data_IF_426015409264
#
_entry.id   IF_426015409264
#
_cell.length_a   1.000
_cell.length_b   1.000
_cell.length_c   1.000
_cell.angle_alpha   90.00
_cell.angle_beta   90.00
_cell.angle_gamma   90.00
#
_symmetry.space_group_name_H-M   'P 1'
#
loop_
_entity.id
_entity.type
_entity.pdbx_description
1 polymer ?
#
# COMPACT_ATOMS: atom_id res chain seq x y z
N UNK A 1 10.54 -3.04 49.53
CA UNK A 1 9.51 -2.84 50.36
C UNK A 1 9.37 -1.16 49.46
N UNK A 2 8.62 -1.06 48.49
CA UNK A 2 6.91 -0.63 48.59
C UNK A 2 6.89 0.61 48.31
N UNK A 3 6.33 1.33 47.69
CA UNK A 3 5.30 0.58 47.01
C UNK A 3 5.09 2.40 46.07
N UNK A 4 4.08 1.78 44.72
CA UNK A 4 4.08 2.87 43.86
C UNK A 4 2.57 2.38 44.09
N UNK A 5 1.95 3.32 44.68
CA UNK A 5 -0.02 3.38 44.22
C UNK A 5 -0.61 3.60 42.79
N UNK A 6 -1.05 2.69 42.68
CA UNK A 6 -1.72 2.28 41.58
C UNK A 6 -3.41 2.82 42.06
N UNK A 7 -3.82 4.19 41.42
CA UNK A 7 -5.17 4.67 41.08
C UNK A 7 -6.01 4.28 40.65
N UNK A 8 -6.62 3.44 41.06
CA UNK A 8 -7.96 2.59 40.43
C UNK A 8 -9.10 3.54 40.34
N UNK A 9 -9.61 4.04 39.40
CA UNK A 9 -10.88 4.69 38.88
C UNK A 9 -12.16 3.22 39.43
N UNK A 10 -12.44 3.31 40.43
CA UNK A 10 -13.91 2.68 41.03
C UNK A 10 -14.91 3.35 40.53
N UNK A 11 -15.55 2.35 38.84
CA UNK A 11 -17.02 3.13 38.52
C UNK A 11 -18.18 2.16 39.58
N UNK A 12 -19.27 3.12 40.20
CA UNK A 12 -19.94 2.36 41.21
C UNK A 12 -21.17 1.88 40.12
N UNK A 13 -21.73 0.86 40.29
CA UNK A 13 -22.82 0.43 40.15
C UNK A 13 -24.27 0.61 40.40
N UNK A 14 -25.18 0.72 39.25
CA UNK A 14 -26.74 1.22 39.36
C UNK A 14 -27.34 1.89 38.68
N UNK A 15 -28.35 1.27 37.68
CA UNK A 15 -29.56 2.09 37.21
C UNK A 15 -29.65 2.71 35.86
N UNK A 16 -29.98 1.66 35.02
CA UNK A 16 -30.65 2.32 33.57
C UNK A 16 -32.10 2.99 33.94
N UNK A 17 -32.56 4.41 32.98
CA UNK A 17 -33.50 4.63 32.77
C UNK A 17 -34.33 3.52 31.60
N UNK A 18 -35.55 3.43 32.23
CA UNK A 18 -36.17 2.91 31.48
C UNK A 18 -36.66 3.81 30.50
N UNK A 19 -37.17 3.23 29.03
CA UNK A 19 -38.19 4.04 28.02
C UNK A 19 -37.79 5.01 27.09
N UNK A 20 -36.84 4.34 25.74
CA UNK A 20 -36.76 4.95 24.55
C UNK A 20 -37.06 4.07 23.84
N UNK A 21 -38.04 3.78 22.92
CA UNK A 21 -37.95 2.56 22.57
C UNK A 21 -36.71 2.17 21.05
N UNK A 22 -37.00 1.06 21.09
CA UNK A 22 -36.11 0.49 20.07
C UNK A 22 -36.56 0.76 18.41
N UNK A 23 -36.90 1.60 17.64
CA UNK A 23 -36.86 1.15 16.49
C UNK A 23 -36.02 0.66 15.43
N UNK A 24 -35.99 -0.80 15.54
CA UNK A 24 -35.14 -1.93 14.98
C UNK A 24 -35.44 -1.13 13.44
N UNK A 25 -35.03 -0.14 13.03
CA UNK A 25 -35.04 -0.12 11.50
C UNK A 25 -34.31 -0.63 11.04
N UNK A 26 -33.99 -2.08 10.37
CA UNK A 26 -32.94 -3.15 10.08
C UNK A 26 -32.90 -2.62 8.61
N UNK A 27 -31.80 -1.28 8.36
CA UNK A 27 -31.07 -0.97 7.22
C UNK A 27 -30.16 -1.89 6.99
N UNK A 28 -30.26 -3.20 6.26
CA UNK A 28 -29.22 -3.81 5.56
C UNK A 28 -27.73 -2.95 5.31
N UNK A 29 -26.71 -2.90 6.13
CA UNK A 29 -25.78 -2.79 5.59
C UNK A 29 -24.98 -3.48 5.04
N UNK A 30 -25.68 -4.17 3.80
CA UNK A 30 -25.06 -4.93 2.97
C UNK A 30 -23.59 -4.22 2.28
N UNK A 31 -22.57 -4.50 2.13
CA UNK A 31 -21.23 -3.74 2.03
C UNK A 31 -21.99 -3.22 0.52
N UNK A 32 -21.33 -1.72 0.13
CA UNK A 32 -21.63 -1.16 -0.47
C UNK A 32 -20.66 -1.55 -2.11
N UNK A 33 -20.18 -2.48 -1.77
CA UNK A 33 -18.80 -3.68 -2.47
C UNK A 33 -19.10 -4.67 -3.19
N UNK A 34 -18.85 -4.99 -3.85
CA UNK A 34 -19.40 -6.59 -4.13
C UNK A 34 -18.34 -7.32 -3.45
N UNK A 35 -18.70 -8.76 -3.30
CA UNK A 35 -17.53 -9.71 -2.84
C UNK A 35 -16.47 -9.72 -3.46
N UNK A 36 -15.86 -9.79 -2.73
CA UNK A 36 -14.13 -10.19 -3.58
C UNK A 36 -15.01 -11.22 -4.70
N UNK A 37 -14.25 -11.18 -5.87
CA UNK A 37 -14.35 -12.27 -6.97
C UNK A 37 -13.26 -13.21 -6.63
N UNK A 38 -12.78 -14.40 -6.29
CA UNK A 38 -11.77 -14.98 -6.00
C UNK A 38 -10.86 -15.02 -7.34
N UNK A 39 -11.16 -14.65 -8.44
CA UNK A 39 -10.69 -14.49 -10.16
C UNK A 39 -10.74 -12.71 -10.12
N UNK A 40 -10.89 -11.83 -8.90
CA UNK A 40 -10.65 -10.49 -9.69
C UNK A 40 -9.22 -10.17 -8.65
N UNK A 41 -8.08 -10.66 -9.01
CA UNK A 41 -7.04 -10.29 -8.91
C UNK A 41 -6.76 -9.14 -9.24
N UNK A 42 -6.45 -8.20 -8.20
CA UNK A 42 -5.72 -6.99 -8.91
C UNK A 42 -6.82 -5.72 -9.16
N UNK A 43 -7.82 -5.51 -8.41
CA UNK A 43 -8.99 -4.23 -9.31
C UNK A 43 -8.95 -2.86 -9.21
N UNK A 44 -8.89 -1.96 -9.67
CA UNK A 44 -9.01 -0.78 -9.90
C UNK A 44 -9.75 -0.15 -8.86
N UNK A 45 -8.90 0.79 -7.53
CA UNK A 45 -9.38 1.01 -6.46
C UNK A 45 -10.92 2.39 -7.12
N UNK A 46 -12.34 2.22 -6.77
CA UNK A 46 -13.43 3.34 -7.28
C UNK A 46 -13.74 3.44 -6.09
N UNK A 47 -12.92 5.32 -6.16
CA UNK A 47 -13.73 5.94 -4.76
C UNK A 47 -15.49 6.25 -5.55
N UNK A 48 -15.93 6.10 -3.83
CA UNK A 48 -17.42 6.19 -4.24
C UNK A 48 -17.83 7.56 -4.88
N UNK A 49 -17.43 8.50 -4.87
CA UNK A 49 -17.28 10.08 -5.33
C UNK A 49 -16.36 10.22 -6.22
N UNK A 50 -16.29 10.77 -7.25
CA UNK A 50 -14.93 11.46 -8.11
C UNK A 50 -14.54 12.60 -7.67
N UNK A 51 -15.30 13.45 -6.60
CA UNK A 51 -14.41 14.26 -5.85
C UNK A 51 -13.58 13.83 -4.44
N UNK A 52 -13.53 12.16 -3.66
CA UNK A 52 -12.87 12.04 -2.86
C UNK A 52 -11.56 11.75 -2.98
N UNK A 53 -11.08 12.16 -1.91
CA UNK A 53 -9.46 12.22 -2.05
C UNK A 53 -9.27 11.14 -0.98
N UNK A 54 -7.98 10.47 -0.67
CA UNK A 54 -7.39 9.32 0.04
C UNK A 54 -7.57 10.43 1.42
N UNK A 55 -7.40 11.69 1.79
CA UNK A 55 -7.35 12.19 3.14
C UNK A 55 -8.62 11.97 3.64
N UNK A 56 -9.79 12.51 2.52
CA UNK A 56 -11.24 12.50 3.10
C UNK A 56 -11.42 10.52 3.12
N UNK A 57 -11.48 10.06 2.68
CA UNK A 57 -11.74 8.51 2.82
C UNK A 57 -10.92 7.88 3.96
N UNK A 58 -9.47 8.28 4.26
CA UNK A 58 -8.79 7.46 4.60
C UNK A 58 -7.66 8.27 6.14
N UNK A 59 -8.51 8.24 7.00
CA UNK A 59 -8.30 8.76 8.36
C UNK A 59 -7.42 8.54 9.30
N UNK A 60 -6.03 8.88 9.69
CA UNK A 60 -5.46 8.81 10.90
C UNK A 60 -6.44 7.71 11.85
N UNK A 61 -6.56 6.37 11.91
CA UNK A 61 -6.54 5.80 13.01
C UNK A 61 -5.94 4.57 13.50
N UNK A 62 -6.58 3.66 14.21
CA UNK A 62 -5.97 2.34 15.10
C UNK A 62 -6.93 1.12 14.46
N UNK A 63 -5.50 0.30 14.19
CA UNK A 63 -6.12 -1.13 13.80
C UNK A 63 -6.55 -1.92 14.70
N UNK A 64 -7.46 -2.31 14.25
CA UNK A 64 -8.09 -3.68 15.12
C UNK A 64 -7.40 -4.93 15.09
N UNK A 65 -5.94 -4.63 15.66
CA UNK A 65 -5.19 -5.84 16.11
C UNK A 65 -5.07 -5.88 17.74
N UNK A 66 -4.38 -7.02 18.11
CA UNK A 66 -4.16 -7.52 19.48
C UNK A 66 -2.80 -6.38 20.05
N UNK A 67 -2.21 -5.62 19.18
CA UNK A 67 -1.38 -4.54 18.97
C UNK A 67 -1.99 -3.10 18.23
N UNK A 68 -2.74 -2.79 18.66
CA UNK A 68 -2.76 -1.14 18.08
C UNK A 68 -2.18 -0.30 17.15
N UNK A 69 -1.79 -0.26 16.15
CA UNK A 69 -1.00 0.55 15.55
C UNK A 69 -1.47 2.08 14.34
N UNK A 70 -1.14 2.86 14.54
CA UNK A 70 -1.99 4.19 13.91
C UNK A 70 -2.00 3.61 12.18
N UNK A 71 -2.67 3.99 11.42
CA UNK A 71 -2.83 3.66 9.79
C UNK A 71 -3.54 4.57 9.62
N UNK A 72 -3.62 4.92 8.13
CA UNK A 72 -4.31 5.28 7.37
C UNK A 72 -5.80 4.49 6.68
N UNK A 73 -6.59 4.19 7.75
CA UNK A 73 -7.90 3.34 7.84
C UNK A 73 -9.05 4.09 7.34
N UNK A 74 -9.74 3.21 6.95
CA UNK A 74 -11.38 3.87 5.81
C UNK A 74 -11.95 4.13 7.33
N UNK A 75 -12.62 5.14 7.37
CA UNK A 75 -14.02 5.47 8.50
C UNK A 75 -15.14 4.18 8.75
N UNK A 76 -15.30 4.20 7.21
CA UNK A 76 -16.71 2.91 7.01
C UNK A 76 -16.18 1.19 7.68
N UNK A 77 -14.51 1.20 7.45
CA UNK A 77 -13.90 0.01 7.40
C UNK A 77 -12.67 -0.14 8.06
N UNK A 78 -12.35 0.01 9.14
CA UNK A 78 -11.34 0.12 9.82
C UNK A 78 -10.10 -1.40 9.78
N UNK A 79 -10.52 -2.20 8.78
CA UNK A 79 -9.79 -3.01 8.14
C UNK A 79 -9.13 -2.90 6.83
N UNK A 80 -9.77 -2.25 6.22
CA UNK A 80 -8.98 -1.32 5.01
C UNK A 80 -8.07 -0.45 5.18
N UNK A 81 -6.70 -0.03 4.63
CA UNK A 81 -5.63 0.33 4.84
C UNK A 81 -5.54 1.29 3.41
N UNK A 82 -4.70 2.10 3.77
CA UNK A 82 -3.86 3.19 2.65
C UNK A 82 -2.25 2.95 2.92
N UNK A 83 -2.01 2.91 1.64
CA UNK A 83 -0.55 3.20 1.43
C UNK A 83 -0.31 4.13 0.20
N UNK A 84 0.58 4.97 0.35
CA UNK A 84 0.62 5.90 -0.77
C UNK A 84 2.54 5.24 -1.42
N UNK A 85 2.75 5.11 -2.59
CA UNK A 85 3.86 5.19 -2.74
C UNK A 85 4.12 6.08 -3.98
N UNK A 86 5.62 6.37 -4.62
CA UNK A 86 6.18 7.12 -5.17
C UNK A 86 7.77 6.23 -6.18
N UNK A 87 8.03 6.83 -7.28
CA UNK A 87 9.10 6.50 -7.63
C UNK A 87 9.68 7.52 -8.43
N UNK A 88 10.75 8.08 -7.95
CA UNK A 88 11.68 9.41 -8.95
C UNK A 88 13.09 8.70 -9.37
N UNK A 89 13.13 9.34 -10.48
CA UNK A 89 14.18 9.28 -11.02
C UNK A 89 15.08 10.80 -11.21
N UNK A 90 16.29 10.81 -10.79
CA UNK A 90 17.14 12.14 -11.35
C UNK A 90 17.93 11.77 -13.07
N UNK A 91 18.01 12.65 -13.89
CA UNK A 91 18.41 12.47 -15.01
C UNK A 91 18.22 11.32 -15.59
N UNK A 92 16.78 11.00 -15.49
CA UNK A 92 16.16 9.44 -15.93
C UNK A 92 16.41 9.51 -17.53
N UNK A 93 16.87 8.37 -18.07
CA UNK A 93 17.08 8.30 -19.34
C UNK A 93 18.82 8.34 -19.77
N UNK A 94 19.70 9.04 -18.69
CA UNK A 94 21.33 8.92 -18.62
C UNK A 94 22.30 8.03 -18.50
N UNK A 95 23.06 8.35 -18.46
CA UNK A 95 24.11 7.20 -17.89
C UNK A 95 24.06 7.32 -16.25
N UNK A 96 23.79 8.27 -15.91
CA UNK A 96 24.20 8.58 -14.60
C UNK A 96 22.65 8.64 -14.03
N UNK A 97 21.96 8.43 -14.27
CA UNK A 97 20.44 7.73 -13.65
C UNK A 97 20.52 7.71 -12.49
N UNK A 98 19.89 8.37 -11.18
CA UNK A 98 19.19 7.50 -9.82
C UNK A 98 18.19 7.24 -9.76
N UNK A 99 17.85 6.20 -9.13
CA UNK A 99 16.54 5.96 -8.92
C UNK A 99 16.04 6.63 -7.60
N UNK A 100 14.79 6.88 -7.21
CA UNK A 100 14.73 6.69 -5.58
C UNK A 100 13.43 6.33 -5.51
N UNK A 101 13.00 5.56 -4.58
CA UNK A 101 11.86 4.60 -4.05
C UNK A 101 11.25 5.12 -3.02
N UNK A 102 9.50 5.06 -2.65
CA UNK A 102 9.38 5.67 -1.52
C UNK A 102 7.63 5.24 -1.14
N UNK A 103 7.49 4.91 0.05
CA UNK A 103 6.34 4.87 0.42
C UNK A 103 6.04 5.40 2.22
N UNK A 104 4.50 5.46 1.95
CA UNK A 104 4.17 5.94 3.48
C UNK A 104 2.92 5.36 3.67
N UNK A 105 3.21 4.40 4.82
CA UNK A 105 1.68 3.93 5.49
C UNK A 105 1.58 3.96 6.47
N UNK A 106 1.96 5.24 7.32
CA UNK A 106 0.87 5.64 8.49
C UNK A 106 1.28 6.81 8.66
N UNK A 107 0.52 7.88 9.50
CA UNK A 107 0.82 9.28 9.54
C UNK A 107 2.03 9.70 10.53
N UNK A 108 1.92 10.98 10.24
CA UNK A 108 3.17 11.23 10.86
C UNK A 108 3.84 10.81 12.42
N UNK A 109 4.27 10.14 13.48
CA UNK A 109 4.80 9.54 14.60
C UNK A 109 6.19 9.01 14.53
N UNK A 110 6.25 8.68 13.22
CA UNK A 110 8.42 8.22 13.67
C UNK A 110 7.95 6.53 13.42
N UNK A 111 8.89 5.58 13.04
CA UNK A 111 9.12 6.10 11.40
C UNK A 111 7.92 5.49 10.24
N UNK A 112 7.11 6.46 9.61
CA UNK A 112 5.55 6.22 8.88
C UNK A 112 6.12 6.01 7.34
N UNK A 113 7.37 6.50 7.21
CA UNK A 113 7.69 6.84 5.80
C UNK A 113 8.87 6.10 5.80
N UNK A 114 9.19 5.26 4.21
CA UNK A 114 10.15 4.56 3.94
C UNK A 114 10.96 5.13 2.37
N UNK A 115 11.52 5.99 2.90
CA UNK A 115 12.66 6.57 1.45
C UNK A 115 13.43 5.11 1.26
N UNK A 116 13.66 4.69 0.02
CA UNK A 116 15.19 4.02 0.02
C UNK A 116 15.76 4.08 -2.01
N UNK A 117 16.64 3.53 -1.88
CA UNK A 117 17.62 3.89 -3.47
C UNK A 117 17.14 2.54 -4.08
N UNK A 118 17.11 2.85 -5.61
CA UNK A 118 16.42 1.44 -6.73
C UNK A 118 18.17 1.17 -6.68
N UNK A 119 17.55 -0.41 -6.34
CA UNK A 119 18.93 -1.41 -6.63
C UNK A 119 19.37 -1.30 -8.07
N UNK A 120 20.95 -1.61 -7.99
CA UNK A 120 21.46 -1.24 -9.69
C UNK A 120 21.09 -2.43 -10.37
N UNK A 121 20.78 -3.49 -9.29
CA UNK A 121 20.66 -5.46 -9.80
C UNK A 121 19.01 -5.90 -9.54
N UNK A 122 18.47 -6.72 -10.34
CA UNK A 122 17.32 -7.23 -10.16
C UNK A 122 17.58 -8.60 -8.97
N UNK A 123 16.60 -8.71 -8.58
CA UNK A 123 16.67 -10.08 -7.55
C UNK A 123 17.43 -11.26 -7.86
N UNK A 124 17.52 -11.21 -8.86
CA UNK A 124 18.39 -12.36 -9.66
C UNK A 124 20.21 -11.94 -9.99
N UNK A 125 20.16 -10.62 -9.23
CA UNK A 125 21.75 -10.64 -9.77
C UNK A 125 21.91 -9.72 -10.80
N UNK A 126 20.86 -9.50 -11.85
CA UNK A 126 20.99 -9.23 -12.95
C UNK A 126 21.26 -7.45 -12.94
N UNK A 127 22.30 -7.11 -13.77
CA UNK A 127 22.38 -5.26 -14.00
C UNK A 127 20.42 -5.00 -14.97
N UNK A 128 20.09 -3.90 -13.83
CA UNK A 128 19.42 -3.29 -14.30
C UNK A 128 19.25 -1.84 -14.45
N UNK A 129 18.04 -1.22 -15.56
CA UNK A 129 18.97 0.52 -15.33
C UNK A 129 17.95 0.98 -14.54
N UNK A 130 18.56 2.30 -14.30
CA UNK A 130 17.79 3.53 -13.26
C UNK A 130 16.47 3.83 -14.41
N UNK A 131 15.44 3.60 -14.20
CA UNK A 131 14.30 4.77 -14.28
C UNK A 131 13.23 4.87 -13.68
N UNK A 132 12.60 5.96 -13.81
CA UNK A 132 11.66 6.64 -13.18
C UNK A 132 10.18 5.15 -12.80
N UNK A 133 9.79 4.51 -13.95
CA UNK A 133 8.97 3.53 -14.02
C UNK A 133 9.49 2.41 -13.07
N UNK A 134 11.12 2.10 -12.79
CA UNK A 134 11.07 0.96 -12.67
C UNK A 134 10.94 1.45 -10.63
N UNK A 135 11.33 2.57 -10.64
CA UNK A 135 11.44 2.80 -9.19
C UNK A 135 10.04 3.28 -8.40
N UNK A 136 8.91 3.81 -9.25
CA UNK A 136 7.73 3.25 -9.52
C UNK A 136 7.12 1.73 -8.66
N UNK A 137 7.52 0.61 -9.74
CA UNK A 137 7.20 -0.10 -9.30
C UNK A 137 7.41 -1.12 -8.33
N UNK A 138 9.18 -0.45 -7.91
CA UNK A 138 9.67 -1.16 -6.59
C UNK A 138 9.39 -0.52 -5.70
N UNK A 139 8.66 0.87 -5.52
CA UNK A 139 7.93 1.04 -4.26
C UNK A 139 6.65 0.29 -3.78
N UNK A 140 5.46 0.36 -4.63
CA UNK A 140 5.06 -0.73 -4.35
C UNK A 140 5.27 -2.16 -3.81
N UNK A 141 6.12 -2.82 -4.47
CA UNK A 141 6.58 -4.18 -4.26
C UNK A 141 7.60 -4.15 -2.76
N UNK A 142 7.89 -2.80 -2.66
CA UNK A 142 8.34 -2.65 -1.20
C UNK A 142 7.07 -2.58 -0.29
N UNK A 143 6.40 -1.83 -0.37
CA UNK A 143 5.13 -1.54 0.37
C UNK A 143 4.42 -3.11 0.73
N UNK A 144 4.36 -3.74 -0.28
CA UNK A 144 3.36 -5.13 -0.20
C UNK A 144 4.37 -5.93 0.63
N UNK A 145 5.62 -6.12 0.49
CA UNK A 145 6.71 -6.68 1.40
C UNK A 145 7.02 -6.24 3.03
N UNK A 146 6.63 -5.19 2.67
CA UNK A 146 7.27 -4.17 3.91
C UNK A 146 7.10 -4.87 5.69
N UNK A 147 5.37 -5.90 5.74
CA UNK A 147 5.40 -5.93 6.78
C UNK A 147 3.94 -7.20 6.55
N UNK A 148 3.50 -8.24 7.28
CA UNK A 148 2.11 -8.76 7.48
C UNK A 148 1.19 -8.04 7.93
N UNK A 149 0.68 -7.37 7.25
CA UNK A 149 -0.64 -6.16 7.09
C UNK A 149 -1.68 -6.87 7.46
N UNK A 150 -1.69 -8.36 7.16
CA UNK A 150 -2.83 -9.19 7.65
C UNK A 150 -2.91 -9.19 9.22
N UNK A 151 -2.06 -9.46 9.83
CA UNK A 151 -1.86 -9.84 11.42
C UNK A 151 -1.78 -8.26 11.86
N UNK A 152 -1.83 -7.21 10.88
CA UNK A 152 -2.72 -6.19 11.89
C UNK A 152 -4.51 -5.61 11.53
N UNK A 153 -4.89 -6.78 10.85
CA UNK A 153 -6.59 -6.92 10.52
C UNK A 153 -6.90 -6.33 9.38
N UNK A 154 -5.57 -5.99 8.27
CA UNK A 154 -5.72 -5.52 7.15
C UNK A 154 -6.75 -6.75 6.34
N UNK A 155 -8.06 -6.34 5.78
CA UNK A 155 -8.79 -7.41 4.89
C UNK A 155 -8.46 -6.79 3.45
N UNK A 156 -8.49 -5.18 3.27
CA UNK A 156 -8.15 -5.18 2.20
C UNK A 156 -7.08 -3.23 2.11
N UNK A 157 -5.98 -3.45 1.27
CA UNK A 157 -4.74 -2.85 1.33
C UNK A 157 -4.90 -1.75 -0.07
N UNK A 158 -5.52 -0.78 -0.06
CA UNK A 158 -5.08 0.44 -1.17
C UNK A 158 -3.97 1.31 -1.56
N UNK A 159 -3.08 0.87 -2.53
CA UNK A 159 -1.99 1.58 -2.99
C UNK A 159 -2.48 2.56 -3.90
N UNK A 160 -2.33 3.91 -3.19
CA UNK A 160 -2.57 5.15 -4.15
C UNK A 160 -0.89 5.93 -4.73
N UNK A 161 -0.72 6.34 -5.55
CA UNK A 161 0.04 6.63 -7.24
C UNK A 161 -0.36 7.37 -7.57
N UNK A 162 0.25 8.68 -8.15
CA UNK A 162 0.16 9.26 -9.30
C UNK A 162 0.50 8.35 -10.92
N UNK A 163 1.02 7.42 -10.67
CA UNK A 163 1.97 6.10 -11.46
C UNK A 163 0.23 5.60 -12.42
N UNK A 164 0.55 6.23 -13.91
CA UNK A 164 -0.73 5.44 -14.41
C UNK A 164 0.05 3.96 -15.23
N UNK A 165 1.38 4.12 -14.96
CA UNK A 165 2.18 2.63 -15.50
C UNK A 165 1.64 1.39 -14.36
N UNK A 166 1.78 2.03 -12.91
CA UNK A 166 1.67 0.64 -11.93
C UNK A 166 0.15 0.62 -11.72
N UNK A 167 -0.80 1.50 -12.24
CA UNK A 167 -2.22 1.25 -11.99
C UNK A 167 -3.02 0.55 -12.92
N UNK A 168 -2.39 0.98 -14.38
CA UNK A 168 -2.76 0.55 -15.52
C UNK A 168 -2.44 -1.22 -15.96
N UNK A 169 -0.99 -0.72 -15.60
CA UNK A 169 -0.09 -1.88 -15.92
C UNK A 169 -0.58 -3.37 -14.92
N UNK A 170 -0.65 -3.11 -13.45
CA UNK A 170 -1.48 -3.75 -12.23
C UNK A 170 -2.81 -4.22 -12.75
N UNK A 171 -3.73 -3.22 -12.93
CA UNK A 171 -5.34 -4.03 -12.69
C UNK A 171 -5.30 -4.51 -13.97
N UNK A 172 -5.21 -4.44 -15.42
CA UNK A 172 -5.07 -4.20 -17.12
C UNK A 172 -3.79 -5.20 -17.84
N UNK A 173 -2.89 -4.75 -17.60
CA UNK A 173 -1.80 -5.17 -18.44
C UNK A 173 -1.16 -6.69 -18.25
N UNK A 174 -0.92 -6.57 -16.66
CA UNK A 174 -0.24 -8.13 -16.07
C UNK A 174 -1.09 -9.62 -16.54
N UNK A 175 -2.57 -9.01 -16.68
CA UNK A 175 -3.86 -10.13 -17.09
C UNK A 175 -3.12 -10.68 -18.79
N UNK A 176 -2.72 -9.42 -19.32
CA UNK A 176 -2.71 -9.88 -20.68
C UNK A 176 -1.22 -10.47 -20.58
N UNK A 177 -0.39 -10.01 -20.24
CA UNK A 177 1.00 -10.50 -20.55
C UNK A 177 1.54 -11.71 -19.79
N UNK A 178 0.81 -12.27 -18.74
CA UNK A 178 0.65 -13.48 -18.49
C UNK A 178 0.45 -13.92 -18.94
N UNK A 179 -1.14 -14.16 -20.24
CA UNK A 179 -1.36 -14.90 -20.89
C UNK A 179 -0.76 -15.09 -22.20
N UNK A 180 -0.07 -13.86 -22.65
CA UNK A 180 1.09 -14.17 -24.11
C UNK A 180 2.30 -13.96 -23.40
N UNK A 181 2.71 -14.72 -22.65
CA UNK A 181 3.97 -15.51 -22.16
C UNK A 181 5.04 -14.16 -22.01
N UNK A 182 4.67 -13.23 -21.00
CA UNK A 182 5.12 -12.03 -20.82
C UNK A 182 5.52 -11.01 -21.90
N UNK A 183 5.40 -11.24 -23.26
CA UNK A 183 5.13 -10.38 -24.30
C UNK A 183 4.54 -9.14 -24.29
N UNK A 184 4.57 -7.92 -25.26
CA UNK A 184 4.10 -6.54 -25.80
C UNK A 184 3.22 -7.43 -27.19
N UNK A 185 2.20 -6.89 -27.19
CA UNK A 185 1.81 -6.80 -28.72
C UNK A 185 2.52 -6.88 -29.88
N UNK A 186 3.76 -6.43 -29.69
CA UNK A 186 4.72 -6.59 -30.91
C UNK A 186 6.20 -7.24 -30.96
N UNK A 187 5.58 -8.37 -29.92
CA UNK A 187 6.16 -9.86 -29.51
C UNK A 187 7.75 -9.53 -29.16
N UNK A 188 8.14 -8.62 -28.69
CA UNK A 188 8.86 -7.85 -27.74
C UNK A 188 8.69 -8.32 -25.97
N UNK A 189 9.88 -8.91 -25.24
CA UNK A 189 9.63 -8.85 -24.04
C UNK A 189 9.42 -7.43 -23.35
N UNK A 190 8.55 -7.53 -22.41
CA UNK A 190 7.56 -6.24 -21.49
C UNK A 190 8.86 -6.08 -20.97
N UNK A 191 8.77 -4.39 -20.83
CA UNK A 191 9.78 -3.61 -20.11
C UNK A 191 9.92 -4.10 -18.47
N UNK A 192 10.26 -4.08 -17.47
CA UNK A 192 10.71 -4.24 -16.41
C UNK A 192 9.50 -5.67 -15.60
N UNK A 193 9.58 -6.24 -16.58
CA UNK A 193 9.34 -7.91 -16.86
C UNK A 193 9.68 -8.63 -15.49
N UNK A 194 11.04 -8.35 -14.67
CA UNK A 194 11.27 -8.78 -13.13
C UNK A 194 10.61 -8.31 -12.03
N UNK A 195 10.81 -6.88 -12.13
CA UNK A 195 9.66 -6.59 -11.48
C UNK A 195 7.90 -6.73 -11.05
N UNK A 196 7.76 -6.65 -12.37
CA UNK A 196 6.36 -6.65 -13.31
C UNK A 196 5.99 -8.68 -12.35
N UNK A 197 6.89 -9.53 -11.81
CA UNK A 197 6.92 -11.02 -12.25
C UNK A 197 6.68 -10.79 -10.15
N UNK A 198 7.93 -10.06 -9.73
CA UNK A 198 7.78 -10.23 -8.41
C UNK A 198 6.99 -9.25 -7.88
N UNK A 199 6.11 -8.50 -8.69
CA UNK A 199 4.61 -7.76 -8.10
C UNK A 199 3.25 -9.01 -8.19
N UNK A 200 3.31 -9.57 -9.04
CA UNK A 200 2.46 -10.46 -9.41
C UNK A 200 2.31 -11.38 -7.91
N UNK A 201 3.90 -12.18 -8.08
CA UNK A 201 3.98 -13.06 -6.71
C UNK A 201 3.52 -12.41 -5.52
N UNK A 202 3.88 -11.05 -5.13
CA UNK A 202 3.32 -10.49 -3.68
C UNK A 202 2.17 -10.16 -3.86
N UNK A 203 1.33 -10.31 -4.74
CA UNK A 203 -0.25 -10.18 -4.83
C UNK A 203 -0.76 -11.12 -4.78
N UNK A 204 -0.29 -12.42 -5.35
CA UNK A 204 -0.80 -13.93 -5.19
C UNK A 204 -0.57 -14.24 -3.86
N UNK A 205 0.54 -13.73 -2.99
CA UNK A 205 0.66 -14.12 -1.51
C UNK A 205 -0.39 -13.20 -0.83
N UNK A 206 -0.68 -11.95 -1.29
CA UNK A 206 -1.99 -11.11 -0.17
C UNK A 206 -2.91 -11.54 -0.80
N UNK A 207 -3.31 -12.45 -1.65
CA UNK A 207 -4.56 -12.78 -2.29
C UNK A 207 -4.56 -14.24 -1.51
N UNK A 208 -3.86 -15.17 -1.72
CA UNK A 208 -3.46 -16.47 -0.15
C UNK A 208 -3.86 -16.25 1.12
N UNK A 209 -3.26 -15.05 1.90
CA UNK A 209 -3.65 -14.49 2.85
C UNK A 209 -4.97 -13.99 2.95
N UNK A 210 -5.78 -13.70 1.99
CA UNK A 210 -7.17 -12.95 2.38
C UNK A 210 -6.65 -11.69 2.34
N UNK A 211 -5.84 -11.11 2.20
CA UNK A 211 -6.01 -9.29 1.68
C UNK A 211 -6.34 -9.03 0.51
N UNK A 212 -7.29 -8.81 0.00
CA UNK A 212 -7.83 -7.94 -1.56
C UNK A 212 -6.63 -6.60 -1.70
N UNK A 213 -5.52 -6.53 -2.25
CA UNK A 213 -5.20 -5.99 -2.98
C UNK A 213 -5.79 -4.55 -3.89
N UNK A 214 -5.51 -3.27 -3.91
CA UNK A 214 -6.65 -2.21 -4.82
C UNK A 214 -5.49 -1.06 -5.20
N UNK A 215 -5.37 -0.97 -6.43
CA UNK A 215 -4.85 0.34 -6.80
C UNK A 215 -5.51 1.47 -7.42
N UNK A 216 -4.95 2.40 -7.09
CA UNK A 216 -5.92 4.18 -6.87
C UNK A 216 -4.77 5.04 -7.33
N UNK A 217 -5.35 5.16 -8.51
CA UNK A 217 -4.64 6.38 -9.61
C UNK A 217 -5.17 7.45 -8.79
N UNK A 218 -4.31 8.37 -8.54
CA UNK A 218 -4.16 9.77 -7.44
C UNK A 218 -3.72 10.96 -8.08
N UNK A 219 -4.18 12.44 -8.09
CA UNK A 219 -3.58 13.12 -8.99
C UNK A 219 -2.12 13.69 -8.09
N UNK A 220 -1.33 13.88 -8.54
CA UNK A 220 0.02 13.86 -8.02
C UNK A 220 0.52 14.94 -6.68
N UNK A 221 -0.59 16.24 -7.04
CA UNK A 221 -0.98 16.72 -6.01
C UNK A 221 -1.33 16.49 -4.54
N UNK A 222 -1.70 15.36 -4.65
CA UNK A 222 -2.36 14.17 -3.41
C UNK A 222 -1.37 13.36 -2.89
N UNK A 223 -0.12 12.91 -3.88
CA UNK A 223 0.75 12.20 -3.67
C UNK A 223 2.10 13.08 -2.86
N UNK A 224 2.12 14.21 -2.54
CA UNK A 224 3.20 14.84 -2.34
C UNK A 224 3.97 14.31 -1.23
N UNK A 225 3.79 13.83 -0.17
CA UNK A 225 4.86 13.57 0.90
C UNK A 225 5.32 12.26 -0.33
N UNK A 226 5.33 11.57 -0.56
CA UNK A 226 5.51 10.27 -1.40
C UNK A 226 7.02 10.51 -2.74
N UNK A 227 6.12 11.63 -3.34
CA UNK A 227 7.12 12.27 -4.54
C UNK A 227 8.65 13.12 -3.60
N UNK A 228 7.84 13.87 -3.03
CA UNK A 228 9.10 14.42 -2.11
C UNK A 228 10.57 13.46 -1.53
N UNK A 229 9.53 12.51 -1.02
CA UNK A 229 10.87 11.06 -0.52
C UNK A 229 11.43 10.24 -1.21
N UNK A 230 11.15 9.56 -2.30
CA UNK A 230 11.41 8.83 -3.72
C UNK A 230 12.20 10.41 -4.09
N UNK A 231 12.14 11.25 -4.39
CA UNK A 231 13.14 12.43 -4.99
C UNK A 231 14.42 12.56 -4.24
N UNK A 232 13.83 12.74 -2.69
CA UNK A 232 15.11 12.35 -1.70
C UNK A 232 16.11 11.37 -2.08
N UNK A 233 15.21 10.29 -1.92
CA UNK A 233 16.05 8.78 -2.18
C UNK A 233 17.17 9.08 -3.43
N UNK A 234 16.92 9.68 -4.78
CA UNK A 234 17.88 9.58 -5.80
C UNK A 234 19.29 9.50 -5.19
N UNK A 235 19.41 10.66 -4.07
CA UNK A 235 20.42 11.19 -3.46
C UNK A 235 21.25 10.23 -2.29
N UNK A 236 20.93 8.87 -2.06
CA UNK A 236 21.21 7.94 -0.84
C UNK A 236 22.29 7.74 -1.46
N UNK A 237 22.86 6.72 -1.17
CA UNK A 237 24.12 5.66 -1.25
C UNK A 237 23.58 5.11 -2.12
N UNK A 238 24.27 4.78 -3.40
CA UNK A 238 23.76 3.71 -4.28
C UNK A 238 24.00 2.41 -3.60
N UNK A 239 23.23 1.40 -4.02
CA UNK A 239 22.83 -0.10 -3.17
C UNK A 239 22.40 -1.26 -4.77
N UNK A 240 23.21 -1.65 -4.81
CA UNK A 240 23.80 -2.76 -5.64
C UNK A 240 22.73 -4.01 -5.88
N UNK A 241 22.93 -4.93 -4.77
CA UNK A 241 21.82 -5.88 -4.48
C UNK A 241 20.68 -5.42 -4.21
N UNK A 242 19.49 -6.32 -4.76
CA UNK A 242 18.20 -6.21 -3.68
C UNK A 242 18.07 -6.49 -2.23
N UNK A 243 17.76 -4.99 -1.67
CA UNK A 243 17.66 -5.15 -0.61
C UNK A 243 15.86 -5.79 -0.02
N UNK A 244 15.52 -6.48 0.81
CA UNK A 244 14.48 -6.49 1.23
C UNK A 244 14.20 -5.23 2.49
N UNK A 245 13.04 -4.50 2.54
CA UNK A 245 12.62 -3.35 2.92
C UNK A 245 11.67 -3.60 3.61
N UNK A 246 12.21 -4.48 5.22
CA UNK A 246 11.28 -5.09 6.15
C UNK A 246 11.39 -4.02 7.51
N UNK A 247 9.52 -4.34 8.35
CA UNK A 247 9.63 -3.44 9.21
C UNK A 247 9.63 -4.34 10.47
N UNK A 248 9.74 -3.60 11.33
CA UNK A 248 9.99 -4.42 13.09
C UNK A 248 8.60 -5.21 13.76
N UNK A 249 8.25 -5.89 12.67
CA UNK A 249 7.36 -6.72 12.45
C UNK A 249 6.56 -7.80 12.15
N UNK A 250 7.49 -8.06 10.86
CA UNK A 250 7.59 -8.87 10.62
C UNK A 250 7.26 -10.69 10.73
#
# INVERSE_FOLDING_TARGET
MDTFEREFLVVPDGVLPEGVGLLLGGQNHQSRFPPLDPASNFTRFLPPNATDTPETLFMPGFTKSSIPAPRFTRQSNLSEFLIYTDGACSENGDQDARGGCAFVYRPETSPSMIPFRLESRSRTGEAVPQTSNRAELRAVIAALGFRLWNNEGCQRLVIATDSSYVVDGSTEWIKKWKRNGWQTSTHKPVKNQDLWKELVKALERWSEAGVAVLFWLIPRKLNTVADRLAKEATALTDEEDWVEIQGVLC
#
